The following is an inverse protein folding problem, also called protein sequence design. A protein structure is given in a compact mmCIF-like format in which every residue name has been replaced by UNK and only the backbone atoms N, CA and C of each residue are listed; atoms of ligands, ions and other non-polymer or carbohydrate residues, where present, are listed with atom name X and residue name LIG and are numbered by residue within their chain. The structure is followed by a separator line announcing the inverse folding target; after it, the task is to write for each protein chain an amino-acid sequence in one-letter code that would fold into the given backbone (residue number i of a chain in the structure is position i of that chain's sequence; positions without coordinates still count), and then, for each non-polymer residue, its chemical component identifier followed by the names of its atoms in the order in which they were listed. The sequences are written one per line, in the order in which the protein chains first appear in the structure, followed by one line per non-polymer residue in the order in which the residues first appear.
data_IF_946209169708
#
_entry.id   IF_946209169708
#
_cell.length_a   1.000
_cell.length_b   1.000
_cell.length_c   1.000
_cell.angle_alpha   90.00
_cell.angle_beta   90.00
_cell.angle_gamma   90.00
#
_symmetry.space_group_name_H-M   'P 1'
#
loop_
_entity.id
_entity.type
_entity.pdbx_description
1 polymer ?
#
# COMPACT_ATOMS: atom_id res chain seq x y z
N UNK A 1 9.50 -12.30 16.21
CA UNK A 1 9.58 -11.50 14.98
C UNK A 1 10.87 -11.01 14.79
N UNK A 2 11.06 -11.13 13.29
CA UNK A 2 12.60 -10.73 12.64
C UNK A 2 12.28 -9.09 12.32
N UNK A 3 13.60 -8.65 12.08
CA UNK A 3 13.13 -7.27 11.63
C UNK A 3 12.37 -7.21 10.54
N UNK A 4 12.74 -7.91 9.38
CA UNK A 4 12.01 -7.85 8.44
C UNK A 4 10.85 -7.67 8.53
N UNK A 5 9.83 -9.02 9.21
CA UNK A 5 8.71 -8.98 9.41
C UNK A 5 7.63 -8.05 10.44
N UNK A 6 8.69 -7.30 10.88
CA UNK A 6 8.41 -5.80 11.82
C UNK A 6 8.08 -4.52 10.73
N UNK A 7 9.14 -4.96 9.73
CA UNK A 7 8.67 -3.71 8.67
C UNK A 7 7.77 -3.89 7.58
N UNK A 8 7.31 -5.32 7.25
CA UNK A 8 6.42 -5.90 6.47
C UNK A 8 4.99 -5.54 7.19
N UNK A 9 5.33 -5.68 8.41
CA UNK A 9 3.96 -4.88 9.35
C UNK A 9 3.24 -3.75 9.07
N UNK A 10 4.49 -3.54 9.71
CA UNK A 10 4.52 -1.44 10.16
C UNK A 10 4.37 -0.94 8.22
N UNK A 11 4.59 -1.63 7.19
CA UNK A 11 4.61 -1.33 5.95
C UNK A 11 3.03 -1.44 5.10
N UNK A 12 2.12 -2.65 6.06
CA UNK A 12 1.08 -2.81 5.66
C UNK A 12 -0.13 -1.87 6.20
N UNK A 13 0.92 -1.70 7.93
CA UNK A 13 -0.39 -0.42 8.37
C UNK A 13 -0.17 0.53 7.37
N UNK A 14 1.08 1.49 7.06
CA UNK A 14 0.91 2.39 6.22
C UNK A 14 -0.05 2.71 5.07
N UNK A 15 0.35 1.03 4.75
CA UNK A 15 -1.38 0.88 3.43
C UNK A 15 -2.29 1.20 3.51
N UNK A 16 -3.03 0.91 5.05
CA UNK A 16 -3.85 0.82 4.98
C UNK A 16 -4.47 2.28 5.49
N UNK A 17 -3.58 2.99 6.27
CA UNK A 17 -3.51 4.78 6.35
C UNK A 17 -3.56 5.01 4.72
N UNK A 18 -2.52 5.09 3.92
CA UNK A 18 -3.21 5.44 2.60
C UNK A 18 -3.85 4.93 1.92
N UNK A 19 -4.67 3.67 1.89
CA UNK A 19 -6.14 3.45 1.46
C UNK A 19 -7.45 4.49 2.45
N UNK A 20 -7.38 4.67 3.40
CA UNK A 20 -8.09 5.59 4.18
C UNK A 20 -7.99 7.15 3.52
N UNK A 21 -7.01 7.75 3.25
CA UNK A 21 -6.47 8.31 2.85
C UNK A 21 -7.24 9.07 1.17
N UNK A 22 -6.99 7.84 0.46
CA UNK A 22 -7.52 8.18 -1.19
C UNK A 22 -9.35 7.75 -0.57
N UNK A 23 -9.84 6.28 -0.07
CA UNK A 23 -10.54 6.39 -0.33
C UNK A 23 -12.05 6.75 0.11
N UNK A 24 -11.51 7.89 1.27
CA UNK A 24 -12.57 9.01 1.77
C UNK A 24 -12.97 10.16 1.16
N UNK A 25 -12.09 10.86 0.28
CA UNK A 25 -11.96 11.96 -1.12
C UNK A 25 -12.66 11.41 -1.90
N UNK A 26 -11.96 9.66 -2.67
CA UNK A 26 -12.95 8.76 -3.48
C UNK A 26 -14.53 8.67 -2.85
N UNK A 27 -14.77 8.48 -2.38
CA UNK A 27 -16.27 8.48 -1.63
C UNK A 27 -16.88 9.83 -2.07
N UNK A 28 -16.86 10.57 -1.44
CA UNK A 28 -17.23 12.14 -1.37
C UNK A 28 -17.09 12.60 -2.89
N UNK A 29 -16.00 12.21 -3.78
CA UNK A 29 -16.30 12.99 -4.97
C UNK A 29 -16.98 12.61 -5.99
N UNK A 30 -16.82 10.49 -6.30
CA UNK A 30 -17.46 10.10 -6.72
C UNK A 30 -19.46 9.27 -6.38
N UNK A 31 -19.02 9.32 -4.46
CA UNK A 31 -20.35 8.86 -4.32
C UNK A 31 -19.92 6.97 -4.14
N UNK A 32 -20.45 6.79 -2.59
CA UNK A 32 -20.76 5.12 -2.64
C UNK A 32 -21.54 4.28 -3.74
N UNK A 33 -22.33 4.88 -4.36
CA UNK A 33 -23.25 3.76 -5.17
C UNK A 33 -22.03 3.60 -6.62
N UNK A 34 -21.09 4.59 -6.79
CA UNK A 34 -19.67 3.75 -7.72
C UNK A 34 -18.70 3.17 -7.35
N UNK A 35 -17.97 3.85 -5.91
CA UNK A 35 -17.03 3.30 -5.23
C UNK A 35 -17.33 1.73 -4.51
N UNK A 36 -18.26 1.59 -4.21
CA UNK A 36 -19.04 0.15 -3.51
C UNK A 36 -19.76 -0.41 -4.55
N UNK A 37 -19.65 0.14 -5.92
CA UNK A 37 -20.77 -0.94 -7.07
C UNK A 37 -19.75 -1.38 -7.92
N UNK A 38 -20.46 -2.49 -8.86
CA UNK A 38 -19.80 -3.06 -9.92
C UNK A 38 -18.38 -2.26 -10.58
N UNK A 39 -18.55 -1.21 -10.78
CA UNK A 39 -17.55 0.09 -11.60
C UNK A 39 -17.43 -0.56 -13.17
N UNK A 40 -18.51 -1.46 -13.56
CA UNK A 40 -18.71 -1.77 -14.93
C UNK A 40 -18.53 -0.65 -16.03
N UNK A 41 -19.02 0.50 -15.63
CA UNK A 41 -18.62 1.58 -16.32
C UNK A 41 -17.80 3.02 -16.17
N UNK A 42 -17.31 3.32 -16.50
CA UNK A 42 -16.67 4.94 -15.96
C UNK A 42 -17.53 5.54 -14.87
N UNK A 43 -16.70 6.11 -14.10
CA UNK A 43 -17.46 7.21 -13.33
C UNK A 43 -18.40 8.41 -13.98
N UNK A 44 -19.45 8.75 -13.56
CA UNK A 44 -20.25 9.59 -14.19
C UNK A 44 -19.61 11.39 -13.95
N UNK A 45 -18.37 10.74 -13.09
CA UNK A 45 -17.64 12.62 -12.64
C UNK A 45 -15.87 11.70 -12.48
N UNK A 46 -15.19 12.51 -13.00
CA UNK A 46 -13.70 12.53 -12.90
C UNK A 46 -13.40 13.16 -11.88
N UNK A 47 -12.39 12.13 -11.02
CA UNK A 47 -11.78 12.34 -9.71
C UNK A 47 -10.90 13.44 -9.89
N UNK A 48 -11.06 14.51 -8.59
CA UNK A 48 -10.15 15.76 -8.87
C UNK A 48 -8.98 15.21 -8.81
N UNK A 49 -7.60 16.14 -9.42
CA UNK A 49 -6.12 15.68 -9.34
C UNK A 49 -5.06 15.53 -8.06
N UNK A 50 -5.98 16.10 -6.85
CA UNK A 50 -5.44 15.15 -5.63
C UNK A 50 -5.79 14.22 -5.49
N UNK A 51 -7.23 13.95 -5.81
CA UNK A 51 -7.79 12.31 -5.30
C UNK A 51 -7.16 11.32 -6.33
N UNK A 52 -7.04 11.61 -7.69
CA UNK A 52 -6.39 10.62 -8.35
C UNK A 52 -4.86 10.69 -8.24
N UNK A 53 -3.87 11.27 -7.44
CA UNK A 53 -2.59 11.72 -7.02
C UNK A 53 -2.62 10.54 -5.67
N UNK A 54 -3.65 10.70 -5.12
CA UNK A 54 -3.71 9.23 -4.01
C UNK A 54 -3.86 8.32 -4.36
N UNK A 55 -4.78 7.79 -5.50
CA UNK A 55 -4.80 6.51 -6.09
C UNK A 55 -3.74 6.07 -6.50
N UNK A 56 -2.78 6.63 -7.43
CA UNK A 56 -1.74 6.57 -7.86
C UNK A 56 -0.42 5.80 -7.03
N UNK A 57 -0.68 6.96 -5.33
CA UNK A 57 0.23 6.40 -4.62
C UNK A 57 0.30 5.32 -3.91
N UNK A 58 -1.22 4.85 -3.70
CA UNK A 58 -1.78 3.19 -3.26
C UNK A 58 -1.30 2.42 -4.09
N UNK A 59 -1.36 2.97 -5.49
CA UNK A 59 -1.17 1.24 -6.05
C UNK A 59 0.34 1.72 -6.29
N UNK A 60 1.06 2.66 -6.46
CA UNK A 60 2.75 2.56 -6.34
C UNK A 60 3.00 1.53 -5.26
N UNK A 61 2.22 1.77 -4.14
CA UNK A 61 2.65 0.65 -2.54
C UNK A 61 2.04 -0.30 -2.37
N UNK A 62 0.96 -0.65 -3.26
CA UNK A 62 0.48 -2.06 -3.77
C UNK A 62 1.47 -2.49 -4.34
N UNK A 63 1.83 -2.16 -5.60
CA UNK A 63 2.97 -2.84 -6.82
C UNK A 63 4.69 -2.87 -5.97
N UNK A 64 5.22 -2.33 -5.14
CA UNK A 64 5.88 -2.75 -4.07
C UNK A 64 5.64 -3.43 -2.95
N UNK A 65 4.78 -3.39 -2.34
CA UNK A 65 4.66 -4.06 -1.36
C UNK A 65 4.28 -5.72 -1.36
N UNK A 66 4.03 -6.46 -2.67
CA UNK A 66 4.24 -7.78 -2.97
C UNK A 66 5.09 -8.01 -3.55
N UNK A 67 6.47 -7.40 -3.59
CA UNK A 67 7.89 -7.98 -4.18
C UNK A 67 8.78 -8.12 -2.60
N UNK A 68 8.32 -6.95 -1.74
CA UNK A 68 9.07 -6.56 -0.08
C UNK A 68 8.46 -7.89 0.32
N UNK A 69 6.85 -8.09 0.41
CA UNK A 69 6.66 -8.88 1.59
C UNK A 69 6.80 -10.18 1.09
N UNK A 70 7.40 -10.15 -0.39
CA UNK A 70 7.70 -12.24 -0.76
C UNK A 70 9.46 -12.09 0.00
N UNK A 71 9.98 -10.76 -0.13
CA UNK A 71 11.82 -11.16 0.49
C UNK A 71 11.49 -10.99 1.86
N UNK A 72 10.62 -10.51 2.53
CA UNK A 72 10.84 -10.27 4.07
C UNK A 72 10.45 -11.51 4.74
N UNK A 73 8.96 -12.02 4.15
CA UNK A 73 8.92 -13.67 4.01
C UNK A 73 10.20 -14.54 4.28
N UNK A 74 10.34 -14.65 3.01
CA UNK A 74 11.59 -15.93 2.49
C UNK A 74 12.95 -15.75 3.24
N UNK A 75 13.27 -14.43 3.74
CA UNK A 75 14.48 -14.17 4.24
C UNK A 75 14.01 -14.36 5.92
N UNK A 76 13.21 -14.51 6.51
CA UNK A 76 12.89 -14.45 8.00
C UNK A 76 12.55 -15.75 7.90
N UNK A 77 11.97 -16.95 7.20
CA UNK A 77 11.75 -17.57 6.98
C UNK A 77 12.85 -18.77 6.94
N UNK A 78 14.10 -18.73 5.78
CA UNK A 78 14.63 -19.27 5.72
C UNK A 78 16.00 -19.11 6.81
N UNK A 79 15.89 -18.35 7.69
CA UNK A 79 16.78 -17.88 8.82
C UNK A 79 17.66 -16.68 8.17
N UNK A 80 17.61 -16.01 7.34
CA UNK A 80 18.81 -15.57 6.54
C UNK A 80 18.51 -14.08 6.83
N UNK A 81 17.91 -14.03 7.89
CA UNK A 81 17.86 -12.23 8.70
C UNK A 81 19.36 -11.84 9.08
N UNK A 82 19.62 -10.85 8.22
CA UNK A 82 20.88 -9.84 8.81
C UNK A 82 20.92 -8.87 9.08
N UNK A 83 21.88 -8.10 9.65
CA UNK A 83 21.82 -6.77 9.89
C UNK A 83 21.81 -5.65 8.44
N UNK A 84 21.85 -6.46 7.09
CA UNK A 84 22.16 -6.28 5.84
C UNK A 84 20.22 -6.09 5.87
N UNK A 85 19.89 -6.97 5.52
CA UNK A 85 18.40 -7.19 5.42
C UNK A 85 17.13 -6.43 6.59
N UNK A 86 18.07 -6.16 7.88
CA UNK A 86 17.45 -5.37 8.78
C UNK A 86 17.22 -4.00 7.88
N UNK A 87 18.08 -3.19 7.53
CA UNK A 87 18.48 -2.21 7.11
C UNK A 87 17.87 -1.93 5.56
N UNK A 88 17.77 -2.77 5.14
CA UNK A 88 17.35 -2.54 3.52
C UNK A 88 15.72 -2.90 3.88
N UNK A 89 14.98 -3.39 5.01
CA UNK A 89 13.73 -3.69 5.27
C UNK A 89 13.06 -2.15 5.56
N UNK A 90 14.30 -1.88 6.68
CA UNK A 90 13.60 -0.37 7.57
C UNK A 90 13.68 0.87 6.01
N UNK A 91 14.57 0.83 4.92
CA UNK A 91 14.75 1.35 3.86
C UNK A 91 13.39 2.11 3.45
N UNK A 92 12.64 0.40 2.91
CA UNK A 92 11.66 0.45 2.37
C UNK A 92 10.80 0.94 3.06
N UNK A 93 10.51 0.88 4.56
CA UNK A 93 8.99 0.95 4.94
C UNK A 93 9.34 3.22 4.62
N UNK A 94 10.58 3.67 5.13
CA UNK A 94 11.04 4.81 4.72
C UNK A 94 10.78 5.92 3.76
N UNK A 95 10.69 5.10 2.28
CA UNK A 95 10.94 5.60 1.22
C UNK A 95 9.22 5.72 1.01
#
# INVERSE_FOLDING_TARGET
MTSELTALTLAALLQVVQFILYALPANLELGTRYTAGSRDHAPDQQMSKRTARLGRALDNHFEGLILFGIAAIVISLSGQSSALTAFCAYAYLIA
#
